data_IF_330199712638
#
_entry.id   IF_330199712638
#
_cell.length_a   1.000
_cell.length_b   1.000
_cell.length_c   1.000
_cell.angle_alpha   90.00
_cell.angle_beta   90.00
_cell.angle_gamma   90.00
#
_symmetry.space_group_name_H-M   'P 1'
#
loop_
_entity.id
_entity.type
_entity.pdbx_description
1 polymer ?
#
# COMPACT_ATOMS: atom_id res chain seq x y z
N UNK A 1 -29.12 9.10 -32.70
CA UNK A 1 -29.00 9.75 -31.55
C UNK A 1 -27.82 9.04 -30.51
N UNK A 2 -26.80 9.58 -30.25
CA UNK A 2 -26.16 8.72 -29.39
C UNK A 2 -25.99 9.20 -27.37
N UNK A 3 -25.75 8.26 -26.84
CA UNK A 3 -25.40 8.96 -25.49
C UNK A 3 -23.80 8.26 -25.22
N UNK A 4 -23.30 9.25 -24.38
CA UNK A 4 -22.18 8.90 -24.09
C UNK A 4 -22.28 9.18 -22.47
N UNK A 5 -21.28 8.46 -21.41
CA UNK A 5 -21.40 8.36 -20.22
C UNK A 5 -22.09 7.60 -19.25
N UNK A 6 -23.06 7.08 -19.93
CA UNK A 6 -24.32 6.34 -19.36
C UNK A 6 -24.00 4.97 -18.55
N UNK A 7 -22.77 4.64 -18.23
CA UNK A 7 -22.17 3.75 -17.58
C UNK A 7 -21.58 4.14 -15.83
N UNK A 8 -21.61 2.98 -15.30
CA UNK A 8 -21.71 3.15 -13.70
C UNK A 8 -19.69 2.89 -13.00
N UNK A 9 -19.09 2.13 -14.36
CA UNK A 9 -18.22 1.61 -13.52
C UNK A 9 -17.00 2.72 -13.85
N UNK A 10 -15.53 2.36 -13.92
CA UNK A 10 -14.25 3.09 -14.13
C UNK A 10 -14.61 3.97 -15.94
N UNK A 11 -14.97 5.10 -15.14
CA UNK A 11 -15.84 6.30 -16.27
C UNK A 11 -14.72 6.66 -17.37
N UNK A 12 -13.72 7.08 -17.70
CA UNK A 12 -12.87 7.81 -18.70
C UNK A 12 -12.82 6.98 -19.68
N UNK A 13 -12.18 5.40 -19.04
CA UNK A 13 -12.23 4.57 -20.06
C UNK A 13 -13.26 4.65 -21.46
N UNK A 14 -14.31 3.69 -21.04
CA UNK A 14 -15.46 3.79 -21.51
C UNK A 14 -15.76 4.84 -22.03
N UNK A 15 -16.04 5.77 -21.58
CA UNK A 15 -16.75 7.52 -21.96
C UNK A 15 -16.06 7.76 -23.00
N UNK A 16 -14.83 7.78 -23.06
CA UNK A 16 -14.00 7.83 -24.78
C UNK A 16 -13.61 7.08 -25.79
N UNK A 17 -14.15 5.72 -25.52
CA UNK A 17 -14.49 5.06 -26.50
C UNK A 17 -16.07 4.90 -27.02
N UNK A 18 -16.86 5.08 -26.39
CA UNK A 18 -18.26 5.92 -26.74
C UNK A 18 -18.08 6.99 -27.44
N UNK A 19 -17.42 7.83 -26.95
CA UNK A 19 -17.28 8.49 -27.81
C UNK A 19 -16.64 8.63 -29.21
N UNK A 20 -15.50 8.20 -29.23
CA UNK A 20 -15.21 7.78 -30.11
C UNK A 20 -16.01 7.33 -31.60
N UNK A 21 -16.58 5.83 -30.85
CA UNK A 21 -17.50 5.31 -31.36
C UNK A 21 -18.77 5.78 -32.03
N UNK A 22 -19.98 6.82 -31.39
CA UNK A 22 -20.19 8.04 -31.90
C UNK A 22 -19.54 8.68 -32.95
N UNK A 23 -19.03 9.23 -32.69
CA UNK A 23 -18.33 10.34 -33.92
C UNK A 23 -18.08 9.75 -35.06
N UNK A 24 -17.17 8.74 -35.27
CA UNK A 24 -17.37 7.93 -36.64
C UNK A 24 -18.84 7.38 -37.11
N UNK A 25 -19.57 6.97 -36.38
CA UNK A 25 -21.04 7.00 -36.66
C UNK A 25 -21.56 8.09 -37.15
N UNK A 26 -21.52 8.97 -36.70
CA UNK A 26 -21.53 10.52 -37.49
C UNK A 26 -21.17 10.68 -38.46
N UNK A 27 -19.53 10.82 -38.66
CA UNK A 27 -18.73 11.14 -40.06
C UNK A 27 -19.40 9.89 -41.12
N UNK A 28 -19.97 8.93 -40.63
CA UNK A 28 -21.26 8.19 -42.14
C UNK A 28 -19.92 6.77 -41.88
N UNK A 29 -19.34 6.54 -41.27
CA UNK A 29 -18.52 5.60 -41.59
C UNK A 29 -19.49 4.07 -41.03
N UNK A 30 -19.27 2.66 -42.12
CA UNK A 30 -20.42 1.64 -42.02
C UNK A 30 -19.36 0.75 -40.38
N UNK A 31 -20.31 1.13 -39.47
CA UNK A 31 -19.63 0.18 -38.35
C UNK A 31 -20.84 -0.74 -38.25
N UNK A 32 -19.58 -2.04 -37.85
CA UNK A 32 -20.37 -3.41 -37.83
C UNK A 32 -21.82 -3.77 -36.82
N UNK A 33 -22.50 -4.12 -37.52
CA UNK A 33 -23.95 -4.33 -37.07
C UNK A 33 -23.84 -5.51 -36.00
N UNK A 34 -23.19 -5.04 -34.63
CA UNK A 34 -23.38 -6.01 -33.56
C UNK A 34 -24.11 -5.94 -32.46
N UNK A 35 -24.94 -4.74 -32.64
CA UNK A 35 -25.92 -4.09 -31.13
C UNK A 35 -26.93 -5.42 -31.24
N UNK A 36 -27.44 -5.90 -32.13
CA UNK A 36 -28.86 -6.80 -31.94
C UNK A 36 -28.35 -7.88 -30.71
N UNK A 37 -27.79 -8.27 -30.55
CA UNK A 37 -27.45 -9.37 -28.88
C UNK A 37 -27.86 -8.20 -27.80
N UNK A 38 -26.87 -7.35 -27.89
CA UNK A 38 -27.11 -6.26 -26.32
C UNK A 38 -28.74 -5.73 -26.23
N UNK A 39 -29.45 -5.42 -26.95
CA UNK A 39 -30.64 -5.13 -26.59
C UNK A 39 -31.55 -6.19 -26.38
N UNK A 40 -31.48 -7.56 -26.54
CA UNK A 40 -31.69 -8.78 -25.96
C UNK A 40 -31.43 -8.77 -24.41
N UNK A 41 -30.18 -8.77 -24.27
CA UNK A 41 -29.44 -8.49 -23.00
C UNK A 41 -30.25 -7.76 -21.81
N UNK A 42 -30.45 -6.60 -22.57
CA UNK A 42 -30.86 -5.40 -21.54
C UNK A 42 -32.17 -5.74 -21.22
N UNK A 43 -33.03 -6.32 -22.39
CA UNK A 43 -34.76 -6.67 -21.82
C UNK A 43 -34.86 -7.42 -20.66
N UNK A 44 -34.01 -8.56 -20.93
CA UNK A 44 -34.06 -9.58 -19.97
C UNK A 44 -33.69 -8.86 -18.99
N UNK A 45 -32.45 -8.38 -18.22
CA UNK A 45 -31.62 -8.04 -17.32
C UNK A 45 -32.88 -6.73 -16.88
N UNK A 46 -33.60 -6.33 -17.56
CA UNK A 46 -34.77 -4.90 -17.22
C UNK A 46 -35.89 -5.73 -16.60
N UNK A 47 -36.32 -7.44 -17.31
CA UNK A 47 -37.68 -7.77 -16.92
C UNK A 47 -36.64 -8.77 -15.18
N UNK A 48 -35.65 -9.42 -15.29
CA UNK A 48 -35.14 -9.50 -14.10
C UNK A 48 -35.38 -8.88 -13.22
N UNK A 49 -35.16 -7.44 -13.00
CA UNK A 49 -35.03 -5.87 -12.15
C UNK A 49 -36.57 -6.30 -11.59
N UNK A 50 -37.78 -6.14 -13.23
CA UNK A 50 -39.10 -5.96 -12.24
C UNK A 50 -39.54 -7.13 -11.27
N UNK A 51 -38.91 -8.31 -11.92
CA UNK A 51 -39.17 -9.60 -11.08
C UNK A 51 -38.60 -9.55 -9.77
N UNK A 52 -37.34 -8.57 -9.67
CA UNK A 52 -37.01 -8.64 -7.86
C UNK A 52 -36.13 -10.04 -7.91
N UNK A 53 -35.91 -10.52 -8.78
CA UNK A 53 -34.48 -11.68 -8.77
C UNK A 53 -33.18 -11.49 -8.14
N UNK A 54 -33.04 -12.30 -7.51
CA UNK A 54 -32.21 -12.69 -6.62
C UNK A 54 -30.50 -12.24 -7.20
N UNK A 55 -30.47 -12.50 -8.42
CA UNK A 55 -29.16 -12.60 -9.15
C UNK A 55 -29.34 -11.33 -10.25
N UNK A 56 -29.78 -10.10 -9.70
CA UNK A 56 -29.35 -8.85 -10.51
C UNK A 56 -27.71 -8.56 -10.57
N UNK A 57 -26.82 -7.84 -11.00
CA UNK A 57 -25.75 -7.46 -11.28
C UNK A 57 -25.79 -5.96 -10.60
N UNK A 58 -25.72 -5.54 -9.96
CA UNK A 58 -25.13 -4.17 -9.20
C UNK A 58 -24.65 -3.40 -10.43
N UNK A 59 -23.85 -3.82 -11.04
CA UNK A 59 -23.77 -2.93 -12.21
C UNK A 59 -24.13 -3.86 -13.80
N UNK A 60 -25.01 -3.22 -14.26
CA UNK A 60 -25.85 -3.39 -15.79
C UNK A 60 -24.72 -3.47 -17.34
N UNK A 61 -23.33 -3.07 -16.46
CA UNK A 61 -22.41 -3.15 -17.62
C UNK A 61 -21.45 -3.09 -16.80
N UNK A 62 -21.32 -4.60 -16.33
CA UNK A 62 -20.38 -5.03 -14.95
C UNK A 62 -18.75 -5.53 -15.97
N UNK A 63 -18.66 -5.39 -17.51
CA UNK A 63 -17.85 -5.95 -17.96
C UNK A 63 -16.79 -5.09 -18.52
N UNK A 64 -16.08 -3.99 -17.70
CA UNK A 64 -15.61 -2.90 -18.51
C UNK A 64 -14.44 -3.78 -19.65
N UNK A 65 -13.62 -4.71 -19.14
CA UNK A 65 -12.58 -5.00 -20.12
C UNK A 65 -13.43 -5.62 -22.09
N UNK A 66 -14.52 -6.31 -21.34
CA UNK A 66 -14.89 -6.79 -22.88
C UNK A 66 -15.66 -5.60 -23.11
N UNK A 67 -16.35 -4.63 -22.60
CA UNK A 67 -16.57 -3.30 -23.09
C UNK A 67 -15.69 -2.26 -24.29
N UNK A 68 -14.42 -2.41 -23.82
CA UNK A 68 -13.92 -1.77 -24.17
C UNK A 68 -12.81 -2.02 -25.46
N UNK A 69 -12.87 -3.44 -25.35
CA UNK A 69 -12.20 -4.32 -26.58
C UNK A 69 -13.22 -4.24 -27.62
N UNK A 70 -14.05 -4.40 -27.17
CA UNK A 70 -15.64 -4.38 -28.10
C UNK A 70 -15.10 -3.10 -29.40
N UNK A 71 -15.77 -2.33 -28.40
CA UNK A 71 -15.73 -0.98 -29.12
C UNK A 71 -14.16 -0.98 -29.97
N UNK A 72 -12.87 -1.20 -29.21
CA UNK A 72 -12.11 -0.92 -29.85
C UNK A 72 -11.78 -1.94 -31.62
N UNK A 73 -12.29 -3.01 -31.23
CA UNK A 73 -12.41 -3.86 -32.38
C UNK A 73 -13.32 -3.39 -33.45
N UNK A 74 -14.43 -2.47 -33.15
CA UNK A 74 -15.42 -1.77 -33.78
C UNK A 74 -14.52 -0.55 -35.14
N UNK A 75 -13.88 0.02 -34.28
CA UNK A 75 -13.13 1.10 -33.97
C UNK A 75 -11.95 1.04 -35.08
N UNK A 76 -11.35 -0.36 -35.12
CA UNK A 76 -10.16 -1.08 -35.54
C UNK A 76 -9.17 -0.59 -34.92
N UNK A 77 -9.23 -0.26 -33.53
CA UNK A 77 -7.87 0.18 -32.86
C UNK A 77 -7.11 -0.89 -32.33
N UNK A 78 -6.09 -1.41 -32.55
CA UNK A 78 -5.34 -2.27 -31.82
C UNK A 78 -5.12 -2.07 -30.34
N UNK A 79 -5.01 -2.72 -29.81
CA UNK A 79 -4.32 -2.68 -28.38
C UNK A 79 -2.99 -2.75 -27.76
N UNK A 80 -2.35 -1.94 -27.43
CA UNK A 80 -0.61 -2.24 -27.26
C UNK A 80 -0.63 -2.72 -26.31
N UNK A 81 0.07 -4.00 -26.45
CA UNK A 81 0.17 -5.28 -25.73
C UNK A 81 1.69 -5.61 -25.77
N UNK A 82 2.41 -5.14 -26.44
CA UNK A 82 3.99 -5.82 -26.25
C UNK A 82 4.51 -5.00 -25.13
N UNK A 83 4.27 -3.92 -24.07
CA UNK A 83 4.73 -3.61 -22.95
C UNK A 83 4.16 -4.88 -21.64
N UNK A 84 3.52 -5.68 -21.89
CA UNK A 84 3.22 -6.50 -21.06
C UNK A 84 3.17 -8.05 -21.42
N UNK A 85 4.12 -8.29 -22.03
CA UNK A 85 4.62 -9.69 -22.75
C UNK A 85 3.24 -10.58 -23.44
N UNK A 86 2.25 -9.22 -24.44
CA UNK A 86 0.66 -10.29 -24.52
C UNK A 86 -0.38 -9.42 -23.72
N UNK A 87 -1.22 -10.44 -24.04
CA UNK A 87 -2.72 -10.02 -23.26
C UNK A 87 -2.58 -10.16 -21.79
N UNK A 88 -1.83 -9.50 -21.27
CA UNK A 88 -1.64 -9.85 -20.17
C UNK A 88 -1.22 -7.80 -19.31
N UNK A 89 -1.61 -8.00 -17.93
CA UNK A 89 -1.42 -6.36 -17.07
C UNK A 89 -2.71 -5.56 -17.20
N UNK A 90 -2.83 -4.67 -17.30
CA UNK A 90 -4.19 -3.67 -16.41
C UNK A 90 -4.49 -3.76 -17.80
N UNK A 91 -5.75 -3.15 -18.03
CA UNK A 91 -6.85 -2.18 -19.26
C UNK A 91 -6.61 -1.02 -18.98
N UNK A 92 -5.90 -0.53 -19.65
CA UNK A 92 -5.27 1.12 -19.26
C UNK A 92 -5.94 1.71 -20.81
N UNK A 93 -6.51 2.91 -20.70
CA UNK A 93 -7.19 3.51 -22.10
C UNK A 93 -5.90 4.32 -23.24
N UNK A 94 -4.30 4.24 -22.14
CA UNK A 94 -3.39 4.63 -23.49
C UNK A 94 -2.64 3.36 -23.60
N UNK A 95 -3.36 2.33 -23.52
CA UNK A 95 -3.00 0.45 -24.24
C UNK A 95 -4.22 1.27 -25.89
N UNK A 96 -5.16 1.99 -25.86
CA UNK A 96 -5.79 1.97 -26.91
C UNK A 96 -5.73 3.16 -27.80
N UNK A 97 -4.61 3.54 -28.06
CA UNK A 97 -4.32 4.66 -29.34
C UNK A 97 -4.97 4.27 -30.82
N UNK A 98 -5.86 5.80 -30.98
CA UNK A 98 -6.22 5.80 -32.12
C UNK A 98 -6.04 6.60 -33.18
N UNK A 99 -6.72 7.10 -33.93
CA UNK A 99 -6.41 8.19 -35.50
C UNK A 99 -6.24 9.33 -34.27
N UNK A 100 -5.38 10.31 -34.04
CA UNK A 100 -5.45 11.64 -33.46
C UNK A 100 -5.04 11.30 -31.67
N UNK A 101 -4.41 9.99 -31.59
CA UNK A 101 -3.75 10.34 -29.72
C UNK A 101 -2.45 10.36 -30.13
N UNK A 102 -1.80 11.37 -29.50
CA UNK A 102 -0.34 10.92 -28.91
C UNK A 102 0.19 9.88 -28.29
N UNK A 103 0.99 8.65 -29.29
CA UNK A 103 1.30 7.45 -28.55
C UNK A 103 2.69 7.84 -28.25
N UNK A 104 3.41 8.93 -27.92
CA UNK A 104 4.47 9.04 -27.16
C UNK A 104 3.82 8.98 -26.13
N UNK A 105 3.27 10.00 -25.34
CA UNK A 105 2.81 10.42 -23.99
C UNK A 105 1.91 8.84 -23.68
N UNK A 106 1.21 8.04 -24.74
CA UNK A 106 0.92 7.20 -24.36
C UNK A 106 1.84 5.83 -23.97
N UNK A 107 2.82 5.77 -24.74
CA UNK A 107 3.81 4.45 -24.43
C UNK A 107 4.28 5.30 -23.07
N UNK A 108 4.69 6.28 -22.83
CA UNK A 108 5.31 6.90 -21.16
C UNK A 108 4.61 6.20 -20.34
N UNK A 109 3.17 6.61 -20.05
CA UNK A 109 1.93 6.41 -19.32
C UNK A 109 1.92 4.46 -19.18
N UNK A 110 2.20 3.93 -20.43
CA UNK A 110 2.33 2.48 -20.19
C UNK A 110 3.73 1.96 -19.32
N UNK A 111 4.86 2.29 -20.32
CA UNK A 111 6.01 2.09 -19.33
C UNK A 111 6.46 2.39 -17.84
N UNK A 112 5.57 3.50 -17.55
CA UNK A 112 5.03 3.96 -16.24
C UNK A 112 4.61 3.01 -14.97
N UNK A 113 2.88 2.35 -15.71
CA UNK A 113 2.56 1.52 -15.01
C UNK A 113 3.27 0.06 -15.09
N UNK A 114 3.95 -0.38 -16.17
CA UNK A 114 4.90 -1.62 -16.08
C UNK A 114 5.72 -1.35 -15.18
N UNK A 115 6.69 -0.34 -15.02
CA UNK A 115 7.48 0.18 -13.94
C UNK A 115 7.03 -0.14 -12.79
N UNK A 116 5.96 0.39 -12.62
CA UNK A 116 5.11 0.47 -11.13
C UNK A 116 4.49 -0.99 -10.63
N UNK A 117 4.35 -1.79 -11.37
CA UNK A 117 4.25 -3.42 -11.31
C UNK A 117 4.83 -4.33 -11.02
N UNK A 118 5.86 -4.08 -11.89
CA UNK A 118 7.31 -5.02 -11.57
C UNK A 118 7.85 -4.23 -10.07
N UNK A 119 7.71 -3.18 -10.01
CA UNK A 119 8.60 -2.85 -8.50
C UNK A 119 7.59 -3.10 -7.75
N UNK A 120 6.53 -3.04 -7.97
CA UNK A 120 5.20 -3.84 -6.52
C UNK A 120 5.43 -5.34 -6.13
N UNK A 121 5.69 -6.18 -7.70
CA UNK A 121 6.26 -7.54 -7.63
C UNK A 121 7.45 -8.09 -7.00
N UNK A 122 8.54 -7.61 -7.72
CA UNK A 122 9.74 -7.56 -7.77
C UNK A 122 10.79 -7.10 -6.28
N UNK A 123 10.23 -5.73 -5.79
CA UNK A 123 10.73 -5.28 -5.08
C UNK A 123 9.90 -4.86 -3.53
N UNK A 124 9.72 -3.55 -2.83
CA UNK A 124 8.92 -3.48 -1.55
C UNK A 124 8.30 -2.62 -1.99
N UNK A 125 7.86 -1.73 -3.37
CA UNK A 125 6.89 -0.76 -3.32
C UNK A 125 4.86 -1.03 -2.90
N UNK A 126 5.03 -0.04 -2.06
CA UNK A 126 3.73 -0.06 -1.17
C UNK A 126 3.19 -1.02 0.03
N UNK A 127 4.33 -1.59 -0.25
CA UNK A 127 4.82 -2.40 1.43
C UNK A 127 5.11 -1.56 2.48
N UNK A 128 5.56 -0.39 2.28
CA UNK A 128 6.29 0.48 3.62
C UNK A 128 4.26 1.75 3.56
N UNK A 129 3.79 1.13 2.57
CA UNK A 129 2.16 2.30 2.83
C UNK A 129 1.63 1.56 3.82
N UNK A 130 1.54 0.12 3.17
CA UNK A 130 0.50 -1.29 4.24
C UNK A 130 0.65 -1.43 5.25
N UNK A 131 2.71 -1.28 5.78
CA UNK A 131 2.71 -1.45 6.95
C UNK A 131 2.24 -0.59 7.77
N UNK A 132 2.73 0.82 7.26
CA UNK A 132 1.96 2.33 8.29
C UNK A 132 1.25 2.04 8.30
N UNK A 133 -0.49 2.09 7.50
CA UNK A 133 -0.97 1.71 7.70
C UNK A 133 -1.84 0.37 8.88
N UNK A 134 -1.34 -0.56 8.26
CA UNK A 134 -1.53 -1.40 9.46
C UNK A 134 -1.30 -1.27 10.71
N UNK A 135 -0.20 -0.79 11.15
CA UNK A 135 0.52 -0.08 12.56
C UNK A 135 -0.29 0.44 12.96
N UNK A 136 -1.09 1.15 12.45
CA UNK A 136 -2.56 2.25 13.53
C UNK A 136 -2.83 1.55 14.08
N UNK A 137 -3.06 2.18 15.61
CA UNK A 137 -4.32 1.02 16.75
C UNK A 137 -3.08 0.88 17.65
N UNK A 138 -3.61 -0.11 18.66
CA UNK A 138 -3.48 -0.44 19.96
C UNK A 138 -2.46 -1.78 19.52
N UNK A 139 -1.87 -2.02 20.68
CA UNK A 139 -0.91 -3.36 20.55
C UNK A 139 -0.27 -3.66 21.97
N UNK A 140 -0.25 -5.26 21.78
CA UNK A 140 0.17 -5.85 23.09
C UNK A 140 1.99 -5.77 23.14
N UNK A 141 3.00 -4.94 23.63
CA UNK A 141 3.87 -5.15 23.29
C UNK A 141 4.56 -5.86 24.29
N UNK A 142 5.94 -6.88 23.70
CA UNK A 142 6.68 -7.05 24.51
C UNK A 142 7.65 -7.09 24.41
N UNK A 143 8.50 -6.87 25.00
CA UNK A 143 10.08 -6.19 24.46
C UNK A 143 11.39 -7.20 25.77
N UNK A 144 11.98 -7.37 24.89
CA UNK A 144 13.17 -8.45 25.79
C UNK A 144 15.07 -7.22 25.14
N UNK A 145 15.43 -6.81 26.41
CA UNK A 145 16.20 -6.59 26.12
C UNK A 145 17.77 -7.38 26.86
N UNK A 146 18.75 -7.98 25.94
CA UNK A 146 19.63 -8.73 26.04
C UNK A 146 20.80 -7.66 26.14
N UNK A 147 21.21 -7.43 27.39
CA UNK A 147 22.61 -6.88 27.47
C UNK A 147 23.68 -7.40 27.34
N UNK A 148 24.36 -7.47 26.31
CA UNK A 148 26.19 -8.01 26.94
C UNK A 148 27.03 -7.61 27.62
N UNK A 149 27.01 -6.21 28.16
CA UNK A 149 27.50 -5.69 29.41
C UNK A 149 27.12 -6.07 30.92
N UNK A 150 28.28 -6.47 31.78
CA UNK A 150 28.16 -6.80 33.27
C UNK A 150 27.23 -5.69 33.90
N UNK A 151 27.64 -4.39 33.27
CA UNK A 151 27.15 -3.10 34.20
C UNK A 151 25.83 -2.56 34.10
N UNK A 152 25.23 -2.92 32.95
CA UNK A 152 23.36 -2.74 32.71
C UNK A 152 23.17 -4.35 32.25
N UNK A 153 22.27 -4.74 33.55
CA UNK A 153 21.04 -5.88 33.73
C UNK A 153 20.33 -5.61 32.25
N UNK A 154 20.51 -7.08 31.69
CA UNK A 154 19.03 -6.96 30.73
C UNK A 154 17.50 -6.47 31.42
N UNK A 155 16.80 -7.46 30.66
CA UNK A 155 15.60 -7.36 31.36
C UNK A 155 13.98 -7.42 30.17
N UNK A 156 12.91 -7.68 30.79
CA UNK A 156 11.49 -7.87 29.96
C UNK A 156 10.89 -6.85 30.31
N UNK A 157 10.07 -6.09 29.45
CA UNK A 157 8.97 -5.20 29.31
C UNK A 157 7.91 -5.74 28.50
N UNK A 158 7.14 -5.50 29.15
CA UNK A 158 5.55 -6.28 29.20
C UNK A 158 4.74 -5.09 29.05
N UNK A 159 4.04 -4.12 28.42
CA UNK A 159 2.67 -3.16 28.11
C UNK A 159 2.00 -3.02 26.67
N UNK A 160 1.01 -2.56 26.67
CA UNK A 160 0.58 -1.56 25.52
C UNK A 160 1.67 -0.47 24.55
N UNK A 161 1.28 -0.43 23.33
CA UNK A 161 1.70 0.42 22.71
C UNK A 161 0.60 0.95 21.18
N UNK A 162 0.42 2.00 21.47
CA UNK A 162 -0.42 3.11 20.76
C UNK A 162 0.25 3.81 19.03
N UNK A 163 -0.24 3.63 18.01
CA UNK A 163 -0.13 4.62 17.10
C UNK A 163 -1.19 5.08 16.75
N UNK A 164 -1.13 6.54 17.02
CA UNK A 164 -2.51 7.38 16.94
C UNK A 164 -2.37 8.58 15.51
N UNK A 165 -2.63 8.49 14.87
CA UNK A 165 -3.27 9.13 13.79
C UNK A 165 -3.40 10.71 13.92
N UNK A 166 -2.51 11.30 13.70
CA UNK A 166 -2.61 13.13 13.53
C UNK A 166 -2.20 13.64 12.77
N UNK A 167 -2.42 14.91 12.18
CA UNK A 167 -2.41 15.37 11.00
C UNK A 167 -0.43 15.70 10.88
N UNK A 168 -0.15 15.56 9.53
CA UNK A 168 1.60 15.64 9.46
C UNK A 168 1.87 16.72 9.90
N UNK A 169 2.89 16.87 10.90
CA UNK A 169 3.56 18.62 11.31
C UNK A 169 3.99 19.15 10.07
N UNK A 170 4.54 18.26 8.89
CA UNK A 170 5.29 19.06 7.94
C UNK A 170 5.13 18.35 6.45
N UNK A 171 4.36 19.24 5.43
CA UNK A 171 4.10 19.10 4.68
C UNK A 171 4.23 18.13 3.53
N UNK A 172 6.08 17.63 3.80
CA UNK A 172 6.62 16.87 2.92
C UNK A 172 6.04 15.33 3.37
N UNK A 173 5.35 14.80 4.61
CA UNK A 173 4.57 13.57 4.84
C UNK A 173 3.22 13.48 4.30
N UNK A 174 3.36 12.46 3.68
CA UNK A 174 1.72 12.28 3.84
C UNK A 174 1.07 11.81 4.76
N UNK A 175 1.77 10.96 5.73
CA UNK A 175 0.70 10.81 7.17
C UNK A 175 1.77 10.57 8.55
N UNK A 176 1.28 10.84 9.89
CA UNK A 176 2.13 11.07 10.61
C UNK A 176 1.54 10.26 12.45
N UNK A 177 2.18 9.39 12.72
CA UNK A 177 1.44 8.80 13.77
C UNK A 177 2.34 9.38 15.08
N UNK A 178 1.48 9.66 16.39
CA UNK A 178 2.37 9.84 17.47
C UNK A 178 2.36 7.92 18.03
N UNK A 179 3.46 7.38 18.09
CA UNK A 179 3.64 6.59 18.97
C UNK A 179 3.62 6.58 20.92
N UNK A 180 2.98 5.97 21.53
CA UNK A 180 2.99 5.94 22.69
C UNK A 180 2.79 4.46 23.24
N UNK A 181 4.50 4.26 23.84
CA UNK A 181 3.97 2.79 24.95
C UNK A 181 4.31 3.13 26.45
N UNK A 182 3.63 1.98 26.75
CA UNK A 182 3.42 2.13 28.36
C UNK A 182 3.41 0.71 28.94
N UNK A 183 4.27 0.61 29.92
CA UNK A 183 4.46 -0.56 30.30
C UNK A 183 5.28 -0.72 31.27
N UNK A 184 5.52 -2.20 32.23
CA UNK A 184 6.40 -2.69 33.34
C UNK A 184 7.68 -3.25 32.72
N UNK A 185 8.94 -2.50 33.26
CA UNK A 185 10.21 -3.00 32.88
C UNK A 185 10.49 -4.08 33.91
N UNK A 186 11.15 -5.11 33.62
CA UNK A 186 11.57 -5.80 35.02
C UNK A 186 12.83 -6.24 34.27
N UNK A 187 13.70 -5.71 35.43
CA UNK A 187 15.07 -6.27 35.03
C UNK A 187 15.07 -7.62 35.36
N UNK A 188 16.58 -8.60 35.03
CA UNK A 188 16.58 -9.99 35.08
C UNK A 188 17.45 -9.98 36.76
N UNK A 189 17.34 -8.90 37.63
CA UNK A 189 17.95 -8.17 38.69
C UNK A 189 16.49 -8.76 40.07
N UNK A 190 15.18 -8.78 39.06
CA UNK A 190 13.53 -8.37 39.68
C UNK A 190 13.63 -7.77 40.40
N UNK A 191 14.24 -6.25 39.52
CA UNK A 191 13.58 -5.05 40.04
C UNK A 191 12.24 -4.67 39.00
N UNK A 192 11.69 -4.11 39.25
CA UNK A 192 10.66 -3.61 38.21
C UNK A 192 10.23 -2.06 38.61
N UNK A 193 10.07 -1.34 37.27
CA UNK A 193 9.53 0.29 37.04
C UNK A 193 8.89 0.17 35.99
N UNK A 194 7.56 1.37 35.98
CA UNK A 194 6.95 1.86 34.55
C UNK A 194 7.83 2.53 33.62
N UNK A 195 7.72 2.08 32.41
CA UNK A 195 8.62 2.92 31.54
C UNK A 195 7.25 3.57 30.41
N UNK A 196 7.69 4.23 30.04
CA UNK A 196 6.91 5.16 29.05
C UNK A 196 8.13 5.37 27.29
N UNK A 197 7.58 5.39 26.95
CA UNK A 197 8.41 6.32 25.57
C UNK A 197 7.39 6.56 25.08
N UNK A 198 8.26 7.89 23.64
CA UNK A 198 7.04 8.14 22.48
C UNK A 198 8.04 8.36 21.53
N UNK A 199 7.45 8.33 20.23
CA UNK A 199 8.11 8.31 18.67
C UNK A 199 7.23 8.78 18.11
N UNK A 200 7.52 9.68 17.09
CA UNK A 200 6.96 10.22 16.11
C UNK A 200 7.04 8.72 14.89
N UNK A 201 6.31 8.47 14.34
CA UNK A 201 6.41 8.10 12.78
C UNK A 201 5.76 8.55 11.58
N UNK A 202 6.57 9.05 10.49
CA UNK A 202 6.04 9.52 9.45
C UNK A 202 5.69 8.65 7.94
N UNK A 203 5.70 9.04 7.03
CA UNK A 203 5.74 7.75 5.99
C UNK A 203 5.26 9.40 4.68
N UNK A 204 6.45 9.11 3.99
CA UNK A 204 6.74 9.20 2.62
C UNK A 204 6.21 9.04 1.55
N UNK A 205 5.29 9.16 0.64
CA UNK A 205 5.16 8.56 -0.52
C UNK A 205 5.80 8.72 -1.75
N UNK A 206 6.00 9.99 -1.76
CA UNK A 206 7.18 9.89 -2.84
C UNK A 206 8.39 9.15 -2.41
N UNK A 207 8.93 8.99 -1.59
CA UNK A 207 10.17 7.71 -1.80
C UNK A 207 9.36 6.61 -1.22
N UNK A 208 8.23 6.20 -0.44
CA UNK A 208 7.74 4.79 -0.13
C UNK A 208 8.73 4.92 1.22
N UNK A 209 9.19 5.55 1.89
CA UNK A 209 9.78 4.88 3.14
C UNK A 209 9.06 5.73 4.56
N UNK A 210 9.32 4.43 5.59
CA UNK A 210 8.76 4.96 7.13
C UNK A 210 9.77 5.55 7.41
N UNK A 211 9.75 6.87 8.53
CA UNK A 211 10.67 7.41 9.53
C UNK A 211 10.55 7.51 10.61
N UNK A 212 10.82 6.97 11.52
CA UNK A 212 10.84 7.38 13.29
C UNK A 212 11.88 8.36 13.75
N UNK A 213 11.35 9.24 14.46
CA UNK A 213 11.66 10.52 15.24
C UNK A 213 11.36 10.70 16.77
N UNK A 214 12.50 10.99 17.15
CA UNK A 214 12.41 11.39 18.59
C UNK A 214 11.73 12.60 19.11
N UNK A 215 10.95 12.61 20.25
CA UNK A 215 9.87 13.62 20.37
C UNK A 215 10.95 14.85 21.39
N UNK A 216 10.56 15.94 21.40
CA UNK A 216 10.61 16.82 22.36
C UNK A 216 10.43 16.58 23.74
N UNK A 217 10.81 17.57 24.71
CA UNK A 217 10.80 17.33 26.00
C UNK A 217 9.27 17.63 26.34
N UNK A 218 8.25 18.14 25.36
CA UNK A 218 6.97 18.45 25.68
C UNK A 218 5.96 17.12 25.25
N UNK A 219 6.35 16.03 25.01
CA UNK A 219 6.61 14.60 24.24
C UNK A 219 5.23 14.79 23.25
N UNK A 220 5.50 15.48 22.50
CA UNK A 220 4.62 15.60 20.96
C UNK A 220 5.00 16.14 20.05
N UNK A 221 5.84 17.47 20.42
CA UNK A 221 6.91 18.06 19.19
C UNK A 221 7.56 17.38 18.59
N UNK A 222 8.01 16.87 17.25
CA UNK A 222 9.42 16.02 16.38
C UNK A 222 10.57 16.69 16.99
N UNK A 223 11.63 16.18 17.40
CA UNK A 223 13.24 16.66 17.24
C UNK A 223 13.86 16.20 16.17
N UNK A 224 14.37 14.99 16.31
CA UNK A 224 15.39 14.49 15.49
C UNK A 224 15.54 13.29 14.08
N UNK A 225 15.69 12.96 13.67
CA UNK A 225 15.65 11.73 12.99
C UNK A 225 16.44 10.25 14.16
N UNK A 226 15.61 9.69 14.25
CA UNK A 226 16.25 8.20 15.04
C UNK A 226 15.93 7.56 13.93
N UNK A 227 15.29 7.24 12.92
CA UNK A 227 15.47 6.34 12.31
C UNK A 227 15.02 6.08 10.85
N UNK A 228 15.50 5.16 9.58
CA UNK A 228 14.46 5.52 8.30
C UNK A 228 14.34 4.09 7.96
N UNK A 229 13.28 3.32 8.25
CA UNK A 229 13.47 2.38 7.12
C UNK A 229 13.07 1.53 5.93
N UNK A 230 13.85 1.22 5.04
CA UNK A 230 14.07 0.70 4.30
C UNK A 230 14.04 -0.52 4.02
N UNK A 231 12.82 -0.91 3.06
CA UNK A 231 12.02 -2.49 2.82
C UNK A 231 12.83 -2.71 2.08
N UNK A 232 13.19 -4.44 2.12
CA UNK A 232 13.43 -5.58 1.24
C UNK A 232 12.67 -6.47 1.61
N UNK A 233 12.52 -7.53 0.03
CA UNK A 233 11.29 -8.34 -0.42
C UNK A 233 12.20 -9.39 0.68
N UNK A 234 11.76 -10.14 1.32
CA UNK A 234 11.56 -11.26 2.16
C UNK A 234 12.87 -12.32 1.02
N UNK A 235 13.43 -12.91 1.65
CA UNK A 235 14.59 -14.05 0.92
C UNK A 235 14.11 -14.99 1.43
N UNK A 236 13.56 -15.73 2.08
CA UNK A 236 11.82 -16.22 2.69
C UNK A 236 10.59 -16.19 2.43
N UNK A 237 9.61 -16.43 1.84
CA UNK A 237 8.52 -16.48 1.42
C UNK A 237 8.02 -16.82 3.17
N UNK A 238 8.08 -17.68 3.64
CA UNK A 238 8.16 -17.99 5.37
C UNK A 238 8.00 -17.01 6.47
N UNK A 239 8.83 -15.80 6.02
CA UNK A 239 9.23 -14.74 6.82
C UNK A 239 8.19 -13.37 6.39
N UNK A 240 8.48 -12.85 7.48
CA UNK A 240 7.43 -11.11 7.38
C UNK A 240 8.75 -10.66 6.03
N UNK A 241 7.87 -9.33 5.74
CA UNK A 241 8.73 -8.59 5.15
C UNK A 241 9.62 -7.61 6.13
N UNK A 242 10.71 -7.84 5.53
CA UNK A 242 12.07 -7.00 6.48
C UNK A 242 12.13 -5.42 6.16
N UNK A 243 12.17 -4.82 7.39
CA UNK A 243 12.80 -3.04 6.71
C UNK A 243 13.92 -3.39 7.46
N UNK A 244 15.12 -2.58 7.04
CA UNK A 244 16.19 -2.33 7.63
C UNK A 244 16.71 -0.78 7.86
N UNK A 245 17.00 -0.56 9.08
CA UNK A 245 18.08 1.23 9.19
C UNK A 245 19.11 0.97 9.90
N UNK A 246 20.10 1.77 9.50
CA UNK A 246 21.37 1.84 9.90
C UNK A 246 21.78 3.27 10.24
N UNK A 247 22.29 3.83 11.57
CA UNK A 247 22.84 5.31 11.59
C UNK A 247 24.16 4.72 12.35
N UNK A 248 25.00 5.63 12.27
CA UNK A 248 26.30 5.35 12.68
C UNK A 248 25.98 7.29 14.02
N UNK A 249 26.47 6.23 15.04
CA UNK A 249 26.32 7.26 16.47
C UNK A 249 27.30 7.19 17.37
N UNK A 250 28.51 7.88 17.12
CA UNK A 250 30.02 8.01 17.29
C UNK A 250 29.97 7.98 18.55
N UNK A 251 30.08 6.82 19.81
CA UNK A 251 31.25 5.97 18.95
C UNK A 251 30.55 4.22 18.71
N UNK A 252 29.16 4.32 18.57
CA UNK A 252 28.39 3.26 18.41
C UNK A 252 27.80 2.93 17.41
N UNK A 253 27.93 1.87 16.68
CA UNK A 253 26.64 1.37 15.20
C UNK A 253 25.90 1.26 15.98
N UNK A 254 24.39 1.51 15.39
CA UNK A 254 22.67 1.18 15.98
C UNK A 254 22.42 0.41 14.09
N UNK A 255 22.13 -0.53 14.60
CA UNK A 255 21.23 -1.49 13.66
C UNK A 255 20.08 -1.55 13.73
N UNK A 256 19.34 -1.00 13.04
CA UNK A 256 17.55 -1.89 13.49
C UNK A 256 16.93 -2.73 12.16
N UNK A 257 16.45 -3.71 12.91
CA UNK A 257 15.54 -4.70 11.65
C UNK A 257 13.99 -4.57 11.96
N UNK A 258 13.28 -4.32 11.76
CA UNK A 258 11.71 -4.59 11.30
C UNK A 258 11.28 -5.87 10.54
N UNK A 259 10.17 -6.84 11.29
CA UNK A 259 10.01 -7.81 10.36
C UNK A 259 8.00 -7.53 10.61
N UNK A 260 7.79 -7.09 9.30
CA UNK A 260 6.22 -7.33 8.83
C UNK A 260 4.99 -8.40 8.65
N UNK A 261 4.63 -9.50 9.64
CA UNK A 261 4.02 -10.93 9.30
C UNK A 261 2.38 -10.48 8.95
N UNK A 262 2.29 -9.91 7.54
CA UNK A 262 0.63 -10.15 7.25
C UNK A 262 0.45 -11.23 6.57
N UNK A 263 -0.77 -11.51 6.71
CA UNK A 263 -2.39 -12.50 7.06
C UNK A 263 -2.88 -11.60 6.15
N UNK A 264 -3.13 -11.36 4.71
CA UNK A 264 -3.87 -10.96 3.59
C UNK A 264 -3.62 -9.19 3.45
N UNK A 265 -4.78 -8.60 3.56
CA UNK A 265 -4.26 -7.37 4.37
C UNK A 265 -4.44 -6.68 5.59
N UNK A 266 -3.86 -7.42 6.77
CA UNK A 266 -4.03 -7.79 7.92
C UNK A 266 -2.46 -8.02 8.69
N UNK A 267 -2.04 -7.01 9.54
CA UNK A 267 -1.12 -6.93 10.22
C UNK A 267 -0.97 -7.94 11.22
N UNK A 268 -1.30 -8.53 11.48
CA UNK A 268 -1.69 -9.45 13.09
C UNK A 268 -0.43 -9.31 14.14
N UNK A 269 0.99 -8.95 13.88
CA UNK A 269 2.14 -8.88 14.38
C UNK A 269 3.25 -8.40 13.80
N UNK A 270 4.17 -7.42 14.10
CA UNK A 270 5.37 -7.09 13.28
C UNK A 270 6.66 -7.21 15.06
N UNK A 271 7.85 -7.62 14.71
CA UNK A 271 8.91 -7.03 15.51
C UNK A 271 9.72 -6.10 14.98
N UNK A 272 10.21 -5.45 16.08
CA UNK A 272 11.20 -4.04 16.11
C UNK A 272 12.92 -4.85 16.69
N UNK A 273 13.84 -4.97 15.74
CA UNK A 273 15.23 -5.06 16.75
C UNK A 273 15.97 -4.27 16.72
N UNK A 274 16.39 -3.74 17.54
CA UNK A 274 17.73 -2.80 17.90
C UNK A 274 18.83 -3.42 18.38
N UNK A 275 20.09 -3.65 17.57
CA UNK A 275 21.25 -3.93 18.24
C UNK A 275 22.19 -2.60 18.34
N UNK A 276 22.70 -2.64 19.19
CA UNK A 276 23.52 -1.36 19.87
C UNK A 276 24.75 -2.34 19.63
N UNK A 277 25.85 -2.00 18.90
CA UNK A 277 27.39 -2.30 19.33
C UNK A 277 28.47 -1.17 19.83
N UNK A 278 28.98 -1.45 20.75
CA UNK A 278 29.99 -0.30 21.04
C UNK A 278 30.51 -0.09 22.24
N UNK A 279 31.57 0.29 22.48
CA UNK A 279 32.62 0.13 23.95
C UNK A 279 32.04 0.28 24.86
N UNK A 280 30.87 1.19 25.32
CA UNK A 280 30.12 1.33 26.04
C UNK A 280 28.90 0.91 25.96
N UNK A 281 28.19 0.50 25.10
CA UNK A 281 26.17 0.07 24.70
C UNK A 281 26.74 -1.24 24.10
N UNK A 282 26.63 -2.42 24.63
CA UNK A 282 26.37 -3.59 23.68
C UNK A 282 24.92 -4.43 24.13
N UNK A 283 24.09 -4.01 23.08
CA UNK A 283 22.83 -5.13 23.61
C UNK A 283 21.78 -4.93 22.62
N UNK A 284 21.49 -6.43 22.23
CA UNK A 284 20.03 -6.40 21.82
C UNK A 284 18.71 -6.41 22.04
N UNK A 285 17.52 -5.38 21.89
CA UNK A 285 16.54 -5.18 22.20
C UNK A 285 15.15 -5.54 20.95
N UNK A 286 14.82 -6.75 21.50
CA UNK A 286 13.43 -7.59 20.47
C UNK A 286 12.26 -6.61 20.77
N UNK A 287 11.82 -6.19 20.12
CA UNK A 287 10.16 -5.74 20.66
C UNK A 287 9.10 -6.38 19.58
N UNK A 288 8.57 -7.33 19.99
CA UNK A 288 7.29 -8.21 19.68
C UNK A 288 5.93 -7.19 19.90
N UNK A 289 5.09 -6.74 18.69
CA UNK A 289 3.88 -6.23 19.34
C UNK A 289 2.72 -7.52 18.23
N UNK A 290 1.59 -7.68 18.95
CA UNK A 290 0.66 -8.38 18.62
C UNK A 290 -0.79 -7.48 19.22
N UNK A 291 -1.47 -8.32 17.51
CA UNK A 291 -2.87 -7.44 18.05
C UNK A 291 -3.25 -7.73 19.44
N UNK A 292 -4.09 -6.86 19.87
CA UNK A 292 -4.99 -7.92 21.37
C UNK A 292 -5.72 -8.61 20.55
N UNK A 293 -5.80 -10.19 21.13
CA UNK A 293 -7.14 -10.98 20.97
C UNK A 293 -7.97 -10.07 21.31
N UNK A 294 -9.50 -10.23 20.51
CA UNK A 294 -10.42 -9.28 20.67
C UNK A 294 -11.39 -10.62 21.65
N UNK A 295 -12.03 -10.04 22.47
CA UNK A 295 -12.68 -11.04 23.29
C UNK A 295 -13.59 -12.15 22.58
#
# INVERSE_FOLDING_TARGET
MGFVGFYEGPYWGVLEMQSRLIAQKLVGEDLPDHFGQVEQIQKDLRDAMRKRENNIPQFWMGDYVGLVDEIARNLNIERTDQPFDGQKGPTLPSRYCGAGTDTDEAAKVVQEVRVLLHDAQSKSRFVPAAAFRAMQGGWKLERKIDSRNKSSPGGTLKGTAHFHPRFPTDPKYTAEYLYIEEGTFTMDTGLSFPATRRYVYRYDETNDDISAWFVEGDQVTVERLFNRLHFEPPNDKSKGWLAKGSHWCDPDQYESSCEFRFRGASLPMFGITHTSRGPNKDYTMESWYTKPTGP
#
